data_IF_113518843766
#
_entry.id   IF_113518843766
#
_cell.length_a   1.000
_cell.length_b   1.000
_cell.length_c   1.000
_cell.angle_alpha   90.00
_cell.angle_beta   90.00
_cell.angle_gamma   90.00
#
_symmetry.space_group_name_H-M   'P 1'
#
loop_
_entity.id
_entity.type
_entity.pdbx_description
1 polymer ?
#
# COMPACT_ATOMS: atom_id res chain seq x y z
N UNK A 1 -33.99 -5.83 -49.45
CA UNK A 1 -32.94 -6.27 -48.74
C UNK A 1 -33.26 -5.74 -47.39
N UNK A 2 -33.60 -5.92 -46.33
CA UNK A 2 -33.89 -5.04 -45.37
C UNK A 2 -32.59 -5.12 -44.39
N UNK A 3 -32.21 -4.50 -43.28
CA UNK A 3 -30.72 -3.66 -42.80
C UNK A 3 -30.95 -4.31 -41.33
N UNK A 4 -30.95 -5.75 -41.62
CA UNK A 4 -30.37 -6.48 -40.08
C UNK A 4 -28.62 -6.48 -39.92
N UNK A 5 -28.28 -5.18 -39.64
CA UNK A 5 -26.96 -4.90 -38.91
C UNK A 5 -27.09 -3.26 -38.21
N UNK A 6 -27.61 -3.30 -36.72
CA UNK A 6 -27.08 -2.57 -36.52
C UNK A 6 -27.45 -3.05 -34.55
N UNK A 7 -28.26 -3.33 -34.35
CA UNK A 7 -28.35 -4.17 -32.86
C UNK A 7 -27.64 -5.05 -32.22
N UNK A 8 -26.98 -5.92 -33.41
CA UNK A 8 -25.72 -6.94 -32.20
C UNK A 8 -24.89 -5.95 -32.28
N UNK A 9 -24.54 -4.84 -32.31
CA UNK A 9 -23.24 -4.23 -32.14
C UNK A 9 -23.06 -3.37 -30.43
N UNK A 10 -24.25 -3.41 -29.76
CA UNK A 10 -24.99 -2.45 -28.92
C UNK A 10 -24.87 -3.51 -27.76
N UNK A 11 -25.22 -4.91 -27.87
CA UNK A 11 -25.35 -5.70 -26.97
C UNK A 11 -24.05 -6.20 -26.64
N UNK A 12 -22.93 -6.34 -27.27
CA UNK A 12 -21.50 -6.73 -27.04
C UNK A 12 -20.67 -5.93 -26.01
N UNK A 13 -21.07 -4.48 -26.26
CA UNK A 13 -20.08 -3.70 -25.61
C UNK A 13 -20.50 -3.48 -24.33
N UNK A 14 -22.11 -4.29 -23.71
CA UNK A 14 -22.92 -3.80 -22.31
C UNK A 14 -22.04 -5.16 -21.25
N UNK A 15 -20.87 -6.30 -21.85
CA UNK A 15 -20.66 -7.43 -21.09
C UNK A 15 -19.49 -7.22 -20.68
N UNK A 16 -18.47 -6.31 -20.57
CA UNK A 16 -17.68 -6.11 -20.18
C UNK A 16 -17.66 -4.79 -18.61
N UNK A 17 -18.97 -5.71 -18.43
CA UNK A 17 -18.69 -4.70 -16.83
C UNK A 17 -17.22 -5.70 -15.84
N UNK A 18 -16.06 -5.12 -15.60
CA UNK A 18 -15.53 -5.36 -15.20
C UNK A 18 -15.60 -5.28 -13.52
N UNK A 19 -16.01 -6.41 -13.15
CA UNK A 19 -16.02 -6.69 -11.82
C UNK A 19 -15.12 -5.70 -10.67
N UNK A 20 -15.06 -4.46 -10.57
CA UNK A 20 -14.60 -4.22 -9.65
C UNK A 20 -14.18 -4.68 -8.27
N UNK A 21 -13.56 -6.13 -8.33
CA UNK A 21 -13.67 -6.36 -7.17
C UNK A 21 -12.68 -5.65 -6.41
N UNK A 22 -13.39 -5.41 -5.56
CA UNK A 22 -12.64 -4.52 -3.90
C UNK A 22 -11.45 -5.11 -3.61
N UNK A 23 -10.46 -5.16 -4.12
CA UNK A 23 -8.91 -5.96 -3.90
C UNK A 23 -8.41 -5.39 -2.97
N UNK A 24 -7.94 -6.13 -1.79
CA UNK A 24 -7.09 -5.73 -0.96
C UNK A 24 -6.36 -4.60 -0.88
N UNK A 25 -6.42 -3.64 -0.75
CA UNK A 25 -5.35 -2.15 -0.89
C UNK A 25 -4.40 -1.76 0.33
N UNK A 26 -3.53 -1.39 -0.34
CA UNK A 26 -3.18 -0.22 0.99
C UNK A 26 -3.27 0.75 0.88
N UNK A 27 -4.00 1.45 1.82
CA UNK A 27 -3.92 2.75 1.69
C UNK A 27 -3.28 4.53 2.61
N UNK A 28 -2.49 5.27 2.24
CA UNK A 28 -2.42 6.09 3.28
C UNK A 28 -3.18 7.08 3.51
N UNK A 29 -2.47 8.00 4.47
CA UNK A 29 -3.56 8.84 4.85
C UNK A 29 -3.66 10.12 3.56
N UNK A 30 -4.69 10.91 3.22
CA UNK A 30 -4.66 11.86 2.39
C UNK A 30 -3.40 12.80 2.46
N UNK A 31 -3.05 12.99 1.24
CA UNK A 31 -2.33 14.30 1.13
C UNK A 31 -2.93 15.72 1.29
N UNK A 32 -2.41 17.01 1.90
CA UNK A 32 -3.65 18.19 1.62
C UNK A 32 -3.47 18.49 0.02
N UNK A 33 -4.99 19.40 -0.47
CA UNK A 33 -5.52 19.22 -1.16
C UNK A 33 -4.15 20.67 -2.47
N UNK A 34 -3.35 20.98 -1.78
CA UNK A 34 -2.09 22.08 -2.43
C UNK A 34 -0.67 21.34 -2.43
N UNK A 35 -0.66 20.13 -2.05
CA UNK A 35 0.53 18.72 -1.98
C UNK A 35 0.47 18.21 -3.48
N UNK A 36 1.56 18.80 -4.09
CA UNK A 36 1.95 18.38 -5.61
C UNK A 36 2.42 16.80 -5.61
N UNK A 37 1.76 15.98 -5.17
CA UNK A 37 2.18 14.63 -5.26
C UNK A 37 1.93 14.24 -6.70
N UNK A 38 3.02 13.58 -7.16
CA UNK A 38 3.40 13.28 -8.56
C UNK A 38 2.99 11.96 -8.84
N UNK A 39 3.82 10.86 -7.64
CA UNK A 39 3.75 9.51 -7.57
C UNK A 39 4.07 9.24 -7.02
N UNK A 40 3.98 7.95 -6.01
CA UNK A 40 4.28 7.09 -4.80
C UNK A 40 5.27 5.92 -5.39
N UNK A 41 6.32 5.91 -4.66
CA UNK A 41 7.29 4.53 -5.24
C UNK A 41 7.18 3.79 -3.98
N UNK A 42 6.34 2.65 -4.21
CA UNK A 42 6.51 1.25 -2.79
C UNK A 42 6.92 0.30 -3.05
N UNK A 43 7.68 0.36 -2.08
CA UNK A 43 9.01 -0.97 -2.05
C UNK A 43 8.62 -2.27 -1.23
N UNK A 44 8.25 -3.31 -1.60
CA UNK A 44 7.63 -4.08 -1.09
C UNK A 44 8.97 -5.48 -1.06
N UNK A 45 9.24 -6.54 -0.58
CA UNK A 45 9.76 -7.51 -0.59
C UNK A 45 11.35 -6.79 -1.58
N UNK A 46 11.65 -5.79 -1.31
CA UNK A 46 12.74 -5.26 -2.08
C UNK A 46 12.56 -4.77 -3.40
N UNK A 47 11.23 -5.20 -4.02
CA UNK A 47 10.80 -4.97 -5.34
C UNK A 47 10.12 -3.43 -4.98
N UNK A 48 10.52 -2.04 -5.79
CA UNK A 48 9.52 -0.65 -6.06
C UNK A 48 9.08 -0.95 -7.10
N UNK A 49 8.08 -0.33 -6.82
CA UNK A 49 7.39 -0.12 -7.68
C UNK A 49 6.27 1.55 -7.61
N UNK A 50 6.04 1.96 -9.26
CA UNK A 50 5.92 3.44 -9.18
C UNK A 50 4.13 2.90 -9.07
N UNK A 51 3.29 4.03 -8.30
CA UNK A 51 1.87 3.85 -8.22
C UNK A 51 1.48 5.49 -8.46
N UNK A 52 0.12 5.66 -9.38
CA UNK A 52 -0.22 6.98 -9.45
C UNK A 52 -1.12 6.99 -8.34
N UNK A 53 -1.11 8.68 -8.01
CA UNK A 53 -2.10 9.17 -6.50
C UNK A 53 -3.72 8.79 -7.08
N UNK A 54 -4.18 8.31 -5.93
CA UNK A 54 -6.31 8.99 -6.19
C UNK A 54 -6.09 10.08 -5.27
N UNK A 55 -7.62 10.38 -6.19
CA UNK A 55 -8.23 11.33 -5.75
C UNK A 55 -9.65 11.47 -5.30
N UNK A 56 -9.72 11.90 -4.04
CA UNK A 56 -11.15 11.89 -3.39
C UNK A 56 -12.02 13.14 -3.79
N UNK A 57 -12.88 13.24 -3.11
CA UNK A 57 -13.68 14.31 -3.95
C UNK A 57 -13.70 15.32 -3.62
N UNK A 58 -12.87 15.57 -2.66
CA UNK A 58 -12.09 16.28 -2.26
C UNK A 58 -11.38 17.43 -2.39
N UNK A 59 -10.55 16.53 -3.73
CA UNK A 59 -9.43 17.03 -4.45
C UNK A 59 -8.72 16.57 -3.61
N UNK A 60 -7.97 16.54 -2.34
CA UNK A 60 -6.90 15.61 -2.26
C UNK A 60 -6.36 14.25 -2.36
N UNK A 61 -5.20 14.08 -2.37
CA UNK A 61 -4.73 12.86 -2.88
C UNK A 61 -4.25 11.82 -2.08
N UNK A 62 -4.18 10.62 -2.50
CA UNK A 62 -3.92 9.17 -1.67
C UNK A 62 -3.50 8.41 -2.34
N UNK A 63 -2.51 7.46 -1.72
CA UNK A 63 -1.63 5.92 -2.21
C UNK A 63 -3.25 5.12 -1.79
N UNK A 64 -3.61 4.01 -2.93
CA UNK A 64 -4.10 3.45 -3.29
C UNK A 64 -3.07 2.23 -3.89
N UNK A 65 -3.10 1.82 -2.89
CA UNK A 65 -1.58 0.56 -4.26
C UNK A 65 -2.19 -1.18 -3.74
N UNK A 66 -2.41 -1.49 -4.93
CA UNK A 66 -3.24 -2.81 -4.87
C UNK A 66 -2.47 -4.38 -4.37
N UNK A 67 -3.17 -5.05 -3.94
CA UNK A 67 -2.16 -5.82 -3.58
C UNK A 67 -3.03 -7.44 -3.28
N UNK A 68 -3.91 -7.19 -4.38
CA UNK A 68 -4.62 -8.71 -5.20
C UNK A 68 -3.81 -9.07 -5.32
N UNK A 69 -3.02 -9.29 -6.11
CA UNK A 69 -1.93 -10.01 -6.50
C UNK A 69 -0.81 -10.81 -6.08
N UNK A 70 -0.47 -10.19 -4.33
CA UNK A 70 -0.06 -10.59 -3.61
C UNK A 70 -0.28 -11.86 -2.96
N UNK A 71 0.68 -13.05 -2.85
CA UNK A 71 -0.15 -14.01 -1.72
C UNK A 71 -0.32 -14.07 -0.44
N UNK A 72 -0.80 -14.52 0.12
CA UNK A 72 -0.91 -14.66 1.79
C UNK A 72 0.38 -14.49 2.28
N UNK A 73 0.87 -13.94 3.40
CA UNK A 73 1.77 -13.65 4.26
C UNK A 73 2.23 -12.28 5.09
N UNK A 74 3.34 -11.87 5.85
CA UNK A 74 3.45 -10.49 6.27
C UNK A 74 4.20 -9.98 5.62
N UNK A 75 4.15 -8.47 5.38
CA UNK A 75 4.78 -7.93 4.52
C UNK A 75 5.18 -6.37 5.27
N UNK A 76 6.03 -6.34 4.45
CA UNK A 76 6.77 -5.06 5.19
C UNK A 76 6.50 -4.03 3.91
N UNK A 77 6.29 -2.95 3.90
CA UNK A 77 6.47 -1.85 2.31
C UNK A 77 7.26 -0.70 3.10
N UNK A 78 7.65 0.11 2.00
CA UNK A 78 8.00 1.29 2.10
C UNK A 78 7.48 2.11 1.37
N UNK A 79 6.89 3.14 1.92
CA UNK A 79 6.82 4.51 0.66
C UNK A 79 7.14 5.31 0.59
N UNK A 80 7.49 5.86 -0.33
CA UNK A 80 7.76 7.58 -0.19
C UNK A 80 7.07 7.95 -1.81
N UNK A 81 6.70 9.52 -1.31
CA UNK A 81 5.68 10.34 -2.08
C UNK A 81 6.88 10.89 -3.24
N UNK A 82 6.50 10.82 -4.49
CA UNK A 82 7.64 12.14 -5.16
C UNK A 82 6.63 12.90 -5.98
N UNK A 83 7.49 14.60 -5.26
CA UNK A 83 6.44 15.50 -6.01
C UNK A 83 6.44 16.23 -7.63
N UNK A 84 5.98 17.12 -7.81
CA UNK A 84 6.09 17.97 -9.21
C UNK A 84 8.09 18.03 -9.71
N UNK A 85 8.42 18.46 -8.87
CA UNK A 85 10.17 18.59 -8.45
C UNK A 85 10.90 17.64 -8.64
N UNK A 86 10.02 16.33 -8.54
CA UNK A 86 11.34 15.10 -8.48
C UNK A 86 11.61 15.16 -7.22
N UNK A 87 10.84 15.90 -5.79
CA UNK A 87 11.77 15.55 -4.25
C UNK A 87 10.88 14.63 -4.12
N UNK A 88 11.83 13.60 -3.61
CA UNK A 88 11.42 12.44 -2.66
C UNK A 88 11.32 12.55 -1.13
N UNK A 89 10.06 12.35 -0.79
CA UNK A 89 9.94 12.04 0.85
C UNK A 89 10.83 11.40 1.79
N UNK A 90 10.55 11.26 3.05
CA UNK A 90 11.31 10.30 4.18
C UNK A 90 10.53 9.08 3.53
N UNK A 91 10.69 7.76 3.59
CA UNK A 91 10.17 6.52 3.60
C UNK A 91 9.51 6.34 4.83
N UNK A 92 8.32 6.12 4.48
CA UNK A 92 7.10 5.26 5.89
C UNK A 92 6.91 4.11 5.80
N UNK A 93 7.24 3.25 6.83
CA UNK A 93 7.38 2.24 7.12
C UNK A 93 5.84 1.29 7.54
N UNK A 94 5.21 0.61 6.39
CA UNK A 94 3.78 -0.25 6.86
C UNK A 94 4.05 -1.59 6.77
N UNK A 95 3.82 -2.46 8.04
CA UNK A 95 4.28 -3.58 8.18
C UNK A 95 2.61 -3.96 8.45
N UNK A 96 2.06 -5.37 7.75
CA UNK A 96 0.92 -5.78 7.59
C UNK A 96 0.74 -7.10 7.09
N UNK A 97 -0.59 -7.87 7.75
CA UNK A 97 -0.38 -9.14 6.99
C UNK A 97 -1.54 -9.56 6.16
N UNK A 98 -1.37 -10.07 5.21
CA UNK A 98 -2.34 -10.33 4.00
C UNK A 98 -2.75 -11.73 3.99
N UNK A 99 -4.69 -11.93 4.32
CA UNK A 99 -5.10 -13.27 4.20
C UNK A 99 -6.41 -13.09 3.19
N UNK A 100 -5.93 -13.55 2.31
CA UNK A 100 -7.20 -13.86 1.15
C UNK A 100 -7.60 -12.54 0.76
N UNK A 101 -8.52 -11.73 0.40
CA UNK A 101 -8.93 -10.34 0.72
C UNK A 101 -8.78 -9.59 2.17
N UNK A 102 -8.65 -9.86 2.93
CA UNK A 102 -8.11 -9.23 4.55
C UNK A 102 -6.77 -8.88 4.50
N UNK A 103 -6.71 -7.68 4.67
CA UNK A 103 -5.27 -6.75 5.18
C UNK A 103 -5.45 -5.98 6.44
N UNK A 104 -4.73 -6.61 7.60
CA UNK A 104 -4.21 -6.49 8.79
C UNK A 104 -3.04 -5.75 8.60
N UNK A 105 -3.26 -4.74 10.10
CA UNK A 105 -1.69 -4.04 10.14
C UNK A 105 -0.83 -4.55 11.32
N UNK A 106 0.22 -5.27 11.09
CA UNK A 106 0.89 -6.10 11.97
C UNK A 106 2.09 -5.36 12.54
N UNK A 107 2.21 -5.33 13.83
CA UNK A 107 3.33 -4.92 14.29
C UNK A 107 4.12 -6.08 14.48
N UNK A 108 5.35 -5.96 13.60
CA UNK A 108 6.95 -7.07 14.05
C UNK A 108 6.87 -6.97 15.48
N UNK A 109 6.82 -8.61 16.56
CA UNK A 109 7.58 -8.37 17.52
C UNK A 109 8.94 -7.85 18.19
N UNK A 110 9.05 -6.93 18.94
CA UNK A 110 10.01 -6.60 18.67
C UNK A 110 11.61 -7.53 19.15
N UNK A 111 12.68 -6.99 18.75
CA UNK A 111 14.01 -7.66 18.81
C UNK A 111 13.70 -7.97 20.00
N UNK A 112 13.72 -9.44 20.54
CA UNK A 112 14.22 -9.74 21.64
C UNK A 112 15.45 -9.48 21.71
N UNK A 113 15.93 -8.27 22.98
CA UNK A 113 17.26 -7.52 22.95
C UNK A 113 17.63 -9.15 24.02
N UNK A 114 18.84 -9.33 23.27
CA UNK A 114 19.98 -9.96 23.28
C UNK A 114 20.50 -9.62 24.85
N UNK A 115 20.61 -9.34 25.74
CA UNK A 115 20.60 -8.39 26.90
C UNK A 115 21.88 -9.25 26.66
N UNK A 116 23.39 -9.07 27.36
CA UNK A 116 24.47 -9.53 27.36
C UNK A 116 24.03 -9.95 29.06
N UNK A 117 24.65 -11.19 29.11
CA UNK A 117 24.95 -11.27 30.78
C UNK A 117 25.36 -10.59 31.55
N UNK A 118 24.52 -9.57 32.23
CA UNK A 118 25.22 -8.47 33.50
C UNK A 118 25.77 -9.53 34.80
N UNK A 119 27.18 -9.04 34.86
CA UNK A 119 27.65 -9.44 36.21
C UNK A 119 27.24 -8.75 37.51
N UNK A 120 26.38 -7.61 36.81
CA UNK A 120 25.67 -6.98 38.18
C UNK A 120 24.57 -7.25 38.46
N UNK A 121 23.99 -7.95 39.49
CA UNK A 121 22.69 -8.12 40.15
C UNK A 121 22.93 -6.89 41.08
N UNK A 122 21.71 -6.21 40.60
CA UNK A 122 21.42 -4.86 41.62
C UNK A 122 21.08 -5.37 43.08
N UNK A 123 22.25 -4.88 43.96
CA UNK A 123 21.88 -5.51 45.54
C UNK A 123 23.14 -6.01 45.62
N UNK A 124 24.28 -6.19 44.73
CA UNK A 124 25.79 -6.41 45.11
C UNK A 124 27.18 -5.80 45.68
N UNK A 125 27.01 -5.13 47.03
CA UNK A 125 28.12 -3.95 47.16
C UNK A 125 29.00 -4.97 47.61
N UNK A 126 30.11 -5.47 46.94
CA UNK A 126 31.22 -6.12 47.84
C UNK A 126 31.66 -5.42 48.79
N UNK A 127 31.49 -6.05 50.05
CA UNK A 127 32.15 -5.37 51.14
C UNK A 127 34.02 -5.66 51.61
#
# INVERSE_FOLDING_TARGET
MKTIRCCFLVLMFLAVSTFAFGGPFLVCDPYPKKSKVKKFLVTVNGKTVESMPAKKPDGSTYLKYDLGNFPDGTYTASVKAVNTKGVVSSPSAYSFKKSGTKVEPYTPPAPKQKRPPSRYFQGHIDK
#
